data_IF_495349453134
#
_entry.id   IF_495349453134
#
_cell.length_a   1.000
_cell.length_b   1.000
_cell.length_c   1.000
_cell.angle_alpha   90.00
_cell.angle_beta   90.00
_cell.angle_gamma   90.00
#
_symmetry.space_group_name_H-M   'P 1'
#
loop_
_entity.id
_entity.type
_entity.pdbx_description
1 polymer ?
#
# COMPACT_ATOMS: atom_id res chain seq x y z
N UNK A 1 29.58 16.04 -5.67
CA UNK A 1 28.41 16.58 -5.67
C UNK A 1 27.10 15.20 -5.78
N UNK A 2 26.60 15.22 -4.75
CA UNK A 2 25.22 13.86 -4.73
C UNK A 2 24.24 14.77 -6.12
N UNK A 3 24.10 13.78 -6.83
CA UNK A 3 23.56 14.06 -8.17
C UNK A 3 22.13 14.50 -7.78
N UNK A 4 21.21 15.18 -8.27
CA UNK A 4 19.61 15.60 -8.38
C UNK A 4 19.11 14.05 -8.72
N UNK A 5 19.53 13.44 -9.98
CA UNK A 5 18.33 12.02 -10.27
C UNK A 5 18.59 11.05 -9.50
N UNK A 6 19.92 10.96 -8.66
CA UNK A 6 20.08 9.94 -6.98
C UNK A 6 18.61 9.95 -6.29
N UNK A 7 18.32 11.17 -6.11
CA UNK A 7 17.22 11.60 -5.07
C UNK A 7 15.20 11.52 -6.05
N UNK A 8 15.33 11.95 -7.36
CA UNK A 8 14.45 12.26 -7.99
C UNK A 8 14.77 11.75 -9.39
N UNK A 9 14.75 10.59 -9.53
CA UNK A 9 15.08 9.71 -11.16
C UNK A 9 13.86 10.33 -11.96
N UNK A 10 12.95 10.88 -11.77
CA UNK A 10 12.23 11.31 -13.10
C UNK A 10 12.76 12.88 -13.00
N UNK A 11 13.52 13.37 -12.73
CA UNK A 11 14.41 15.19 -12.85
C UNK A 11 14.38 15.03 -14.06
N UNK A 12 14.72 15.97 -14.66
CA UNK A 12 15.61 16.62 -16.36
C UNK A 12 16.63 15.79 -16.59
N UNK A 13 17.67 15.66 -15.29
CA UNK A 13 19.42 14.56 -15.74
C UNK A 13 18.66 13.09 -15.36
N UNK A 14 17.52 12.76 -14.97
CA UNK A 14 17.14 11.34 -14.50
C UNK A 14 16.88 10.90 -16.35
N UNK A 15 15.84 11.52 -16.90
CA UNK A 15 15.43 11.92 -17.92
C UNK A 15 16.32 11.44 -19.10
N UNK A 16 17.50 12.52 -19.45
CA UNK A 16 19.25 12.33 -19.91
C UNK A 16 19.58 11.06 -19.25
N UNK A 17 19.95 10.69 -18.26
CA UNK A 17 20.33 9.20 -18.41
C UNK A 17 19.83 7.98 -19.08
N UNK A 18 18.54 7.94 -19.19
CA UNK A 18 17.52 6.60 -19.78
C UNK A 18 17.93 7.21 -21.15
N UNK A 19 17.79 8.59 -22.27
CA UNK A 19 17.84 8.55 -23.41
C UNK A 19 19.11 8.20 -24.01
N UNK A 20 20.61 8.15 -22.84
CA UNK A 20 21.76 7.70 -23.02
C UNK A 20 22.17 6.20 -22.80
N UNK A 21 20.98 5.42 -21.94
CA UNK A 21 21.18 4.21 -22.15
C UNK A 21 20.56 3.94 -23.05
N UNK A 22 19.81 3.78 -23.43
CA UNK A 22 19.27 3.02 -25.32
C UNK A 22 19.30 1.90 -25.26
N UNK A 23 20.01 0.88 -24.48
CA UNK A 23 20.15 -0.53 -25.13
C UNK A 23 18.89 -1.43 -24.27
N UNK A 24 17.87 -1.89 -24.28
CA UNK A 24 17.53 -2.86 -23.29
C UNK A 24 17.77 -4.44 -23.04
N UNK A 25 18.95 -4.71 -23.94
CA UNK A 25 19.21 -5.75 -24.24
C UNK A 25 20.55 -6.14 -23.37
N UNK A 26 20.94 -5.13 -22.80
CA UNK A 26 21.79 -5.17 -21.95
C UNK A 26 21.43 -5.64 -20.03
N UNK A 27 19.96 -5.43 -19.91
CA UNK A 27 19.43 -5.55 -19.30
C UNK A 27 20.13 -6.61 -17.99
N UNK A 28 20.29 -7.88 -19.10
CA UNK A 28 20.61 -9.15 -17.91
C UNK A 28 22.13 -9.72 -18.24
N UNK A 29 23.12 -8.38 -18.84
CA UNK A 29 24.08 -8.88 -18.66
C UNK A 29 24.81 -8.47 -17.52
N UNK A 30 25.84 -8.60 -16.99
CA UNK A 30 26.87 -8.42 -16.15
C UNK A 30 27.28 -6.98 -16.54
N UNK A 31 27.47 -6.45 -15.40
CA UNK A 31 27.98 -4.74 -15.35
C UNK A 31 28.99 -4.76 -14.40
N UNK A 32 30.19 -4.65 -15.29
CA UNK A 32 31.04 -4.12 -14.09
C UNK A 32 31.37 -3.37 -13.22
N UNK A 33 30.72 -1.93 -13.44
CA UNK A 33 30.69 -0.78 -13.51
C UNK A 33 29.83 -0.85 -11.72
N UNK A 34 28.86 -1.53 -12.05
CA UNK A 34 27.60 -1.95 -11.20
C UNK A 34 28.62 -2.83 -10.16
N UNK A 35 29.05 -4.33 -10.22
CA UNK A 35 29.41 -4.86 -9.14
C UNK A 35 30.61 -4.05 -8.46
N UNK A 36 31.61 -2.97 -9.01
CA UNK A 36 32.51 -2.53 -8.41
C UNK A 36 32.11 -1.57 -7.44
N UNK A 37 30.66 -0.95 -7.43
CA UNK A 37 30.39 0.12 -6.89
C UNK A 37 29.72 -0.29 -5.91
N UNK A 38 28.98 -1.11 -5.90
CA UNK A 38 28.32 -2.41 -5.09
C UNK A 38 28.96 -3.15 -4.10
N UNK A 39 30.61 -3.34 -4.43
CA UNK A 39 31.06 -4.38 -3.84
C UNK A 39 32.08 -2.89 -2.79
N UNK A 40 32.42 -2.09 -3.17
CA UNK A 40 32.89 -0.80 -2.57
C UNK A 40 32.10 0.11 -1.76
N UNK A 41 30.74 -0.68 -1.84
CA UNK A 41 30.11 0.50 -0.72
C UNK A 41 30.40 0.18 0.51
N UNK A 42 30.61 1.43 1.61
CA UNK A 42 31.26 1.02 3.04
C UNK A 42 29.77 0.25 3.62
N UNK A 43 30.40 -0.64 4.34
CA UNK A 43 29.21 -1.46 5.12
C UNK A 43 28.39 -2.46 4.51
N UNK A 44 28.86 -2.57 2.98
CA UNK A 44 27.72 -3.78 2.43
C UNK A 44 28.51 -5.08 2.43
N UNK A 45 27.73 -5.91 2.79
CA UNK A 45 27.94 -7.33 3.17
C UNK A 45 28.61 -7.62 1.58
N UNK A 46 29.60 -8.83 1.96
CA UNK A 46 30.18 -9.04 0.36
C UNK A 46 30.10 -10.82 0.82
N UNK A 47 29.13 -10.87 -0.45
CA UNK A 47 28.51 -12.19 -1.03
C UNK A 47 27.96 -11.76 -2.43
N UNK A 48 27.60 -13.49 -3.17
CA UNK A 48 27.47 -13.36 -4.24
C UNK A 48 25.88 -12.85 -4.22
N UNK A 49 24.93 -13.63 -3.22
CA UNK A 49 23.97 -13.36 -2.76
C UNK A 49 23.12 -12.08 -2.80
N UNK A 50 24.40 -11.09 -2.20
CA UNK A 50 23.92 -9.85 -1.93
C UNK A 50 24.25 -8.58 -3.01
N UNK A 51 25.32 -9.19 -3.66
CA UNK A 51 26.07 -7.87 -4.91
C UNK A 51 25.19 -8.08 -6.23
N UNK A 52 24.42 -7.40 -6.64
CA UNK A 52 23.51 -7.32 -7.96
C UNK A 52 24.76 -7.33 -9.00
N UNK A 53 24.54 -8.51 -9.95
CA UNK A 53 25.67 -8.88 -11.05
C UNK A 53 24.81 -7.65 -12.75
N UNK A 54 23.95 -7.21 -12.75
CA UNK A 54 23.13 -6.64 -13.71
C UNK A 54 21.92 -5.85 -13.12
N UNK A 55 21.64 -4.97 -14.06
CA UNK A 55 20.29 -3.59 -13.59
C UNK A 55 18.95 -4.90 -13.24
N UNK A 56 19.03 -6.00 -14.15
CA UNK A 56 17.70 -7.47 -13.96
C UNK A 56 17.64 -7.47 -12.55
N UNK A 57 19.35 -7.78 -11.46
CA UNK A 57 19.88 -8.00 -10.79
C UNK A 57 19.13 -6.96 -9.45
N UNK A 58 19.90 -6.05 -9.71
CA UNK A 58 19.67 -4.58 -9.37
C UNK A 58 17.76 -4.55 -9.08
N UNK A 59 17.31 -4.83 -9.98
CA UNK A 59 15.57 -4.14 -9.96
C UNK A 59 14.98 -5.34 -8.88
N UNK A 60 15.50 -6.43 -9.00
CA UNK A 60 14.91 -7.87 -7.90
C UNK A 60 15.37 -7.67 -6.76
N UNK A 61 16.68 -7.33 -6.28
CA UNK A 61 17.38 -6.22 -5.07
C UNK A 61 16.31 -5.11 -4.36
N UNK A 62 16.31 -4.43 -5.18
CA UNK A 62 15.29 -3.09 -4.79
C UNK A 62 13.92 -3.28 -4.50
N UNK A 63 13.03 -4.62 -4.47
CA UNK A 63 11.90 -5.05 -4.83
C UNK A 63 11.94 -5.46 -3.45
N UNK A 64 13.51 -6.59 -3.26
CA UNK A 64 13.97 -7.63 -2.15
C UNK A 64 13.54 -6.70 -0.64
N UNK A 65 14.31 -5.13 -0.92
CA UNK A 65 14.94 -4.50 -0.10
C UNK A 65 13.48 -4.18 0.39
N UNK A 66 12.72 -3.53 -0.31
CA UNK A 66 11.31 -3.42 -0.28
C UNK A 66 10.35 -3.99 0.91
N UNK A 67 10.52 -5.54 0.72
CA UNK A 67 9.69 -6.17 1.51
C UNK A 67 10.18 -6.67 2.70
N UNK A 68 11.50 -6.84 2.48
CA UNK A 68 12.38 -7.29 3.76
C UNK A 68 12.16 -6.14 4.64
N UNK A 69 12.65 -4.55 4.48
CA UNK A 69 12.81 -3.42 5.36
C UNK A 69 11.01 -3.65 6.11
N UNK A 70 10.07 -3.74 5.03
CA UNK A 70 8.72 -3.31 5.89
C UNK A 70 8.66 -5.07 6.56
N UNK A 71 8.57 -6.00 6.24
CA UNK A 71 8.58 -7.17 7.18
C UNK A 71 9.15 -8.15 7.70
N UNK A 72 10.29 -7.98 7.49
CA UNK A 72 11.29 -8.55 8.03
C UNK A 72 11.90 -7.98 9.70
N UNK A 73 11.32 -9.22 10.27
CA UNK A 73 11.61 -8.50 11.90
C UNK A 73 13.27 -8.06 12.45
N UNK A 74 14.32 -8.78 11.26
CA UNK A 74 15.68 -9.21 11.60
C UNK A 74 16.18 -8.47 10.45
N UNK A 75 15.78 -7.57 9.47
CA UNK A 75 16.22 -6.47 8.62
C UNK A 75 17.31 -6.14 8.86
N UNK A 76 18.60 -6.25 7.92
CA UNK A 76 19.64 -6.26 8.33
C UNK A 76 20.69 -5.03 6.41
N UNK A 77 20.39 -3.88 6.98
CA UNK A 77 20.34 -2.83 6.25
C UNK A 77 21.47 -2.88 5.33
N UNK A 78 23.24 -3.54 6.23
CA UNK A 78 24.22 -4.10 5.69
C UNK A 78 23.91 -4.78 4.09
N UNK A 79 22.79 -5.93 3.96
CA UNK A 79 22.54 -6.38 2.75
C UNK A 79 22.02 -5.39 1.61
N UNK A 80 21.77 -4.43 1.69
CA UNK A 80 21.35 -3.57 0.42
C UNK A 80 22.03 -1.91 0.84
N UNK A 81 22.96 -1.77 1.66
CA UNK A 81 23.76 -0.53 1.53
C UNK A 81 24.15 -0.08 0.68
N UNK A 82 24.29 -0.80 -0.55
CA UNK A 82 24.87 -0.01 -1.92
C UNK A 82 23.35 0.37 -2.40
N UNK A 83 21.80 0.64 -2.11
CA UNK A 83 20.80 1.37 -2.27
C UNK A 83 20.87 2.74 -1.94
N UNK A 84 21.97 2.98 -1.00
CA UNK A 84 22.32 4.44 -0.55
C UNK A 84 23.79 5.12 -0.56
N UNK A 85 24.42 4.51 -1.59
CA UNK A 85 25.62 4.54 -2.18
C UNK A 85 25.08 5.83 -3.45
N UNK A 86 25.36 7.51 -3.02
CA UNK A 86 25.24 7.58 -4.93
C UNK A 86 25.96 7.69 -6.08
N UNK A 87 26.88 6.93 -5.58
CA UNK A 87 27.92 6.32 -7.15
C UNK A 87 26.77 5.81 -7.65
N UNK A 88 25.87 4.94 -7.11
CA UNK A 88 24.71 4.06 -8.12
C UNK A 88 24.08 4.86 -8.73
N UNK A 89 24.12 6.16 -8.98
CA UNK A 89 22.72 6.92 -9.68
C UNK A 89 22.33 6.63 -10.74
N UNK A 90 23.17 6.39 -11.75
CA UNK A 90 23.25 6.04 -13.12
C UNK A 90 22.77 4.34 -13.01
N UNK A 91 22.51 3.62 -12.34
CA UNK A 91 22.84 1.99 -12.96
C UNK A 91 21.06 2.26 -11.92
N UNK A 92 20.66 3.08 -10.98
CA UNK A 92 19.77 3.19 -10.46
C UNK A 92 18.57 3.71 -10.84
N UNK A 93 18.94 4.81 -11.79
CA UNK A 93 17.87 5.43 -12.26
C UNK A 93 17.91 4.65 -13.41
N UNK A 94 17.88 4.21 -13.73
CA UNK A 94 17.92 3.08 -15.26
C UNK A 94 16.71 1.84 -14.53
N UNK A 95 17.66 1.67 -13.39
CA UNK A 95 16.91 0.16 -12.75
C UNK A 95 15.26 0.89 -12.40
N UNK A 96 15.34 1.96 -11.99
CA UNK A 96 14.20 2.87 -11.47
C UNK A 96 12.80 2.55 -12.82
N UNK A 97 13.50 3.09 -13.67
CA UNK A 97 12.66 3.22 -15.12
C UNK A 97 12.57 2.01 -15.77
N UNK A 98 13.20 0.76 -15.53
CA UNK A 98 12.98 -0.28 -15.71
C UNK A 98 11.82 -1.35 -15.19
N UNK A 99 11.65 -1.23 -13.68
CA UNK A 99 10.83 -0.82 -12.53
C UNK A 99 9.42 -0.59 -13.48
N UNK A 100 9.40 0.71 -13.32
CA UNK A 100 8.72 1.50 -14.19
C UNK A 100 7.56 0.70 -14.94
N UNK A 101 7.97 0.33 -15.94
CA UNK A 101 7.54 0.04 -16.95
C UNK A 101 7.36 -1.49 -16.70
N UNK A 102 8.32 -2.48 -16.09
CA UNK A 102 7.37 -4.21 -15.94
C UNK A 102 6.33 -3.72 -15.02
N UNK A 103 6.46 -2.90 -14.09
CA UNK A 103 5.38 -2.89 -13.24
C UNK A 103 4.50 -2.39 -13.90
N UNK A 104 4.48 -1.20 -14.76
CA UNK A 104 3.20 -0.77 -15.56
C UNK A 104 2.60 -1.91 -16.20
N UNK A 105 3.57 -2.62 -16.98
CA UNK A 105 2.99 -4.21 -17.65
C UNK A 105 2.60 -4.48 -17.24
N UNK A 106 2.66 -5.68 -16.19
CA UNK A 106 2.26 -6.32 -15.91
C UNK A 106 0.73 -6.45 -14.56
N UNK A 107 0.94 -5.11 -13.28
CA UNK A 107 -0.03 -5.27 -12.76
C UNK A 107 -0.54 -4.41 -13.05
N UNK A 108 -2.08 -4.02 -12.14
CA UNK A 108 -2.67 -2.92 -12.35
C UNK A 108 -2.70 -1.35 -11.80
N UNK A 109 -2.28 -0.66 -12.24
CA UNK A 109 -2.24 1.16 -11.05
C UNK A 109 -2.72 0.91 -9.87
N UNK A 110 -3.52 0.12 -9.44
CA UNK A 110 -4.01 0.15 -8.38
C UNK A 110 -3.71 -1.10 -7.41
N UNK A 111 -3.26 -1.84 -8.00
CA UNK A 111 -2.49 -3.20 -7.40
C UNK A 111 -1.50 -3.30 -6.28
N UNK A 112 -1.19 -4.02 -5.42
CA UNK A 112 -0.25 -4.15 -4.38
C UNK A 112 1.19 -3.77 -4.77
N UNK A 113 1.43 -4.64 -5.65
CA UNK A 113 2.96 -4.97 -6.28
C UNK A 113 2.95 -3.20 -7.01
N UNK A 114 2.45 -2.78 -7.53
CA UNK A 114 2.38 -0.82 -7.89
C UNK A 114 2.90 -0.12 -6.44
N UNK A 115 1.87 -0.51 -5.48
CA UNK A 115 1.88 0.52 -4.36
C UNK A 115 2.81 0.12 -3.48
N UNK A 116 3.68 -1.38 -3.41
CA UNK A 116 4.84 -1.74 -3.24
C UNK A 116 5.81 -0.72 -3.17
N UNK A 117 6.07 -0.96 -4.49
CA UNK A 117 6.85 0.00 -5.12
C UNK A 117 6.96 1.26 -5.23
N UNK A 118 5.74 1.80 -5.79
CA UNK A 118 5.82 3.48 -5.02
C UNK A 118 6.10 3.87 -3.54
N UNK A 119 5.73 3.36 -2.64
CA UNK A 119 6.12 2.90 -1.10
C UNK A 119 7.69 3.15 -0.93
N UNK A 120 7.79 1.88 -1.47
CA UNK A 120 9.46 2.00 -1.60
C UNK A 120 10.38 2.95 -1.97
N UNK A 121 9.82 3.68 -2.85
CA UNK A 121 10.86 4.79 -3.92
C UNK A 121 10.66 6.21 -2.69
N UNK A 122 9.55 6.11 -1.84
CA UNK A 122 9.42 7.12 -0.91
C UNK A 122 10.44 6.71 0.18
N UNK A 123 10.37 6.00 0.73
CA UNK A 123 11.01 5.01 1.96
C UNK A 123 12.37 5.67 1.23
N UNK A 124 13.17 4.61 0.47
CA UNK A 124 14.52 4.63 -0.16
C UNK A 124 15.07 6.36 -0.27
N UNK A 125 14.04 7.35 -0.70
CA UNK A 125 14.36 8.70 -0.89
C UNK A 125 15.22 9.24 0.27
N UNK A 126 13.91 8.96 1.38
CA UNK A 126 14.44 9.49 2.77
C UNK A 126 15.54 8.50 3.10
N UNK A 127 15.98 7.25 3.21
CA UNK A 127 17.21 6.83 3.52
C UNK A 127 18.39 7.72 3.23
N UNK A 128 18.22 7.68 1.64
CA UNK A 128 19.40 8.11 1.00
C UNK A 128 19.22 9.55 1.97
N UNK A 129 18.58 10.51 1.50
CA UNK A 129 18.56 11.69 2.23
C UNK A 129 19.18 11.85 3.74
N UNK A 130 19.23 10.96 4.82
CA UNK A 130 19.51 10.74 5.84
C UNK A 130 21.28 10.48 6.00
N UNK A 131 21.60 10.12 4.51
CA UNK A 131 23.49 9.57 4.29
C UNK A 131 23.74 10.99 3.63
N UNK A 132 23.33 11.54 2.74
CA UNK A 132 23.73 13.06 2.42
C UNK A 132 24.29 14.35 3.26
N UNK A 133 25.41 14.39 3.31
CA UNK A 133 25.86 15.70 4.21
C UNK A 133 24.71 16.53 4.22
N UNK A 134 24.63 18.15 5.29
CA UNK A 134 23.79 18.59 5.45
C UNK A 134 23.72 19.78 4.78
N UNK A 135 24.74 20.13 4.17
CA UNK A 135 24.68 21.32 3.24
C UNK A 135 24.33 20.70 1.50
N UNK A 136 24.99 19.33 0.61
CA UNK A 136 24.19 18.92 0.01
C UNK A 136 22.88 18.66 -0.01
N UNK A 137 22.57 18.11 1.21
CA UNK A 137 21.15 17.67 1.23
C UNK A 137 20.13 18.96 1.07
N UNK A 138 20.58 20.10 2.01
CA UNK A 138 19.60 21.32 1.49
C UNK A 138 19.44 21.89 -0.01
N UNK A 139 20.44 21.88 -0.73
CA UNK A 139 20.96 22.02 -2.24
C UNK A 139 19.98 21.18 -2.68
N UNK A 140 19.98 19.80 -2.85
CA UNK A 140 19.11 18.97 -3.00
C UNK A 140 17.60 19.16 -3.13
N UNK A 141 17.61 19.16 -2.09
CA UNK A 141 15.93 19.30 -1.34
C UNK A 141 15.39 20.55 -2.15
N UNK A 142 16.12 21.46 -2.23
CA UNK A 142 15.38 22.81 -3.01
C UNK A 142 15.47 22.85 -4.63
N UNK A 143 16.77 22.28 -5.08
CA UNK A 143 16.66 22.09 -6.32
C UNK A 143 15.19 21.26 -6.89
N UNK A 144 15.03 20.05 -6.14
CA UNK A 144 13.98 18.94 -6.43
C UNK A 144 12.80 19.71 -6.16
N UNK A 145 12.14 20.73 -5.05
CA UNK A 145 11.29 21.05 -4.44
C UNK A 145 10.82 22.35 -5.64
N UNK A 146 12.46 22.82 -6.55
CA UNK A 146 11.95 24.02 -7.69
C UNK A 146 11.03 23.32 -8.74
N UNK A 147 11.82 22.42 -9.41
CA UNK A 147 11.06 21.46 -10.05
C UNK A 147 9.34 21.50 -10.32
N UNK A 148 8.92 21.38 -8.58
CA UNK A 148 7.47 21.42 -8.82
C UNK A 148 6.89 22.90 -8.68
N UNK A 149 7.96 23.80 -8.33
CA UNK A 149 6.94 25.27 -8.04
C UNK A 149 6.54 25.74 -9.40
N UNK A 150 5.05 26.87 -9.04
CA UNK A 150 4.80 27.47 -10.45
C UNK A 150 4.33 28.85 -9.58
N UNK A 151 5.11 29.97 -10.51
CA UNK A 151 5.45 30.75 -10.10
C UNK A 151 5.94 31.62 -8.91
N UNK A 152 7.17 30.65 -8.92
CA UNK A 152 8.15 30.71 -7.51
C UNK A 152 7.31 29.95 -6.19
N UNK A 153 5.77 29.35 -6.27
CA UNK A 153 5.49 29.18 -5.05
C UNK A 153 4.93 27.42 -5.47
N UNK A 154 4.72 26.47 -4.11
CA UNK A 154 3.89 25.68 -3.79
C UNK A 154 2.62 25.95 -3.69
N UNK A 155 1.66 25.81 -4.58
CA UNK A 155 -0.21 26.15 -4.61
C UNK A 155 -0.30 24.71 -3.49
N UNK A 156 -1.03 25.02 -2.59
CA UNK A 156 -1.89 23.57 -1.84
C UNK A 156 -2.15 22.70 -2.69
N UNK A 157 -2.97 23.11 -3.47
CA UNK A 157 -4.23 22.57 -4.63
C UNK A 157 -3.19 21.77 -5.74
N UNK A 158 -1.84 21.65 -5.68
CA UNK A 158 -0.91 21.03 -6.40
C UNK A 158 -0.76 19.65 -5.50
N UNK A 159 -1.00 19.88 -4.66
CA UNK A 159 -0.55 18.36 -3.86
C UNK A 159 -2.33 17.88 -3.42
N UNK A 160 -3.37 18.20 -3.97
CA UNK A 160 -4.48 17.78 -3.70
C UNK A 160 -4.26 15.99 -3.48
N UNK A 161 -3.63 15.81 -4.75
CA UNK A 161 -3.80 14.32 -4.72
C UNK A 161 -3.05 13.22 -3.86
N UNK A 162 -2.06 13.94 -3.33
CA UNK A 162 -1.39 13.36 -2.06
C UNK A 162 -2.07 13.52 -0.77
N UNK A 163 -2.71 14.30 0.22
CA UNK A 163 -3.91 14.78 0.59
C UNK A 163 -4.94 14.16 0.52
N UNK A 164 -5.39 14.06 -0.24
CA UNK A 164 -7.17 12.87 -0.64
C UNK A 164 -6.16 11.42 -0.35
N UNK A 165 -5.06 10.76 -0.71
CA UNK A 165 -4.47 9.78 -1.06
C UNK A 165 -4.37 9.61 0.91
N UNK A 166 -4.02 10.37 1.94
CA UNK A 166 -4.03 10.94 3.11
C UNK A 166 -2.47 10.32 2.98
N UNK A 167 -1.82 10.35 2.43
CA UNK A 167 0.01 10.22 2.32
C UNK A 167 0.70 11.81 3.05
N UNK A 168 -0.54 12.80 2.95
CA UNK A 168 0.07 13.97 3.60
C UNK A 168 -1.04 14.66 4.19
N UNK A 169 -0.99 14.69 5.35
CA UNK A 169 -2.19 15.38 5.80
C UNK A 169 -2.06 17.16 5.75
N UNK A 170 -3.00 18.12 5.76
CA UNK A 170 -3.32 19.48 5.27
C UNK A 170 -2.84 20.48 6.82
N UNK A 171 -2.65 19.25 7.93
CA UNK A 171 -2.15 20.10 9.36
C UNK A 171 -0.75 19.59 9.24
N UNK A 172 0.04 19.01 8.77
CA UNK A 172 1.38 18.65 8.48
C UNK A 172 2.03 19.91 7.48
N UNK A 173 1.39 20.90 7.04
CA UNK A 173 1.78 21.97 6.14
C UNK A 173 1.45 23.19 6.72
N UNK A 174 2.51 24.30 6.26
CA UNK A 174 1.70 25.80 6.73
C UNK A 174 1.32 26.38 5.29
N UNK A 175 0.49 26.71 5.79
CA UNK A 175 -0.04 27.52 4.01
C UNK A 175 -1.03 28.73 4.84
N UNK A 176 -0.32 29.54 3.78
CA UNK A 176 -0.46 30.66 3.94
C UNK A 176 -1.26 31.27 2.43
N UNK A 177 -2.56 32.04 2.27
CA UNK A 177 -3.17 32.93 0.58
C UNK A 177 -3.35 31.41 -0.18
N UNK A 178 -2.92 30.19 0.18
CA UNK A 178 -3.31 29.28 -0.52
C UNK A 178 -1.62 28.60 -0.99
N UNK A 179 -0.56 29.22 -0.46
CA UNK A 179 0.57 29.03 -0.78
C UNK A 179 1.26 28.04 0.27
N UNK A 180 1.67 27.20 0.05
CA UNK A 180 2.65 26.39 0.89
C UNK A 180 3.94 26.63 1.46
N UNK A 181 4.36 27.06 2.87
CA UNK A 181 5.26 27.96 3.05
C UNK A 181 6.36 27.18 3.03
N UNK A 182 7.52 27.08 2.66
CA UNK A 182 8.65 26.02 2.76
C UNK A 182 10.04 26.59 2.88
N UNK A 183 10.29 27.76 2.26
CA UNK A 183 11.45 28.64 1.96
C UNK A 183 11.80 29.45 3.76
N UNK A 184 12.82 29.53 4.43
CA UNK A 184 12.71 30.47 5.49
C UNK A 184 12.70 32.34 5.10
N UNK A 185 12.87 32.37 3.99
CA UNK A 185 12.45 33.76 4.03
C UNK A 185 11.49 34.22 3.59
N UNK A 186 10.54 32.93 3.47
CA UNK A 186 9.32 33.54 3.51
C UNK A 186 8.50 33.30 4.38
N UNK A 187 8.90 32.54 5.32
CA UNK A 187 8.28 31.96 6.66
C UNK A 187 8.81 33.43 7.39
N UNK A 188 9.98 34.23 7.60
CA UNK A 188 10.45 34.77 8.62
C UNK A 188 9.50 36.22 8.14
N UNK A 189 9.65 36.75 6.40
CA UNK A 189 8.77 37.77 5.78
C UNK A 189 7.25 37.90 6.84
N UNK A 190 6.50 36.95 6.23
CA UNK A 190 5.35 36.46 6.64
C UNK A 190 4.66 36.22 7.88
N UNK A 191 5.38 35.49 8.83
CA UNK A 191 5.45 35.48 10.49
C UNK A 191 6.41 35.77 11.59
N UNK A 192 7.16 36.33 11.00
CA UNK A 192 8.00 36.67 12.33
C UNK A 192 7.61 37.90 13.20
N UNK A 193 6.93 38.84 12.96
CA UNK A 193 6.33 39.45 13.98
C UNK A 193 5.60 38.61 14.70
N UNK A 194 4.89 37.49 14.29
CA UNK A 194 4.00 36.50 15.35
C UNK A 194 4.51 36.41 16.57
N UNK A 195 5.77 36.39 16.89
CA UNK A 195 6.95 35.58 17.47
C UNK A 195 6.81 37.15 18.27
N UNK A 196 6.97 36.61 19.74
CA UNK A 196 7.37 37.70 20.72
C UNK A 196 8.39 37.27 21.89
N UNK A 197 8.35 36.14 22.14
CA UNK A 197 9.21 35.21 23.71
C UNK A 197 10.00 33.91 22.91
N UNK A 198 9.99 34.00 21.27
CA UNK A 198 10.77 33.07 20.83
C UNK A 198 11.22 33.86 19.09
N UNK A 199 13.12 32.85 19.55
CA UNK A 199 13.28 33.22 17.98
C UNK A 199 12.62 33.02 16.31
N UNK A 200 12.24 33.76 15.93
CA UNK A 200 11.14 33.63 14.08
C UNK A 200 11.77 32.22 13.78
N UNK A 201 13.49 32.46 13.51
CA UNK A 201 14.56 31.16 12.76
C UNK A 201 13.93 29.86 13.64
N UNK A 202 14.24 29.98 15.00
CA UNK A 202 13.99 28.96 15.47
C UNK A 202 12.57 28.00 15.63
N UNK A 203 11.78 28.93 15.55
CA UNK A 203 10.01 28.57 14.77
C UNK A 203 9.86 28.09 13.45
N UNK A 204 10.68 28.59 12.72
CA UNK A 204 10.77 27.81 11.28
C UNK A 204 11.97 26.25 11.51
N UNK A 205 12.83 26.38 12.26
CA UNK A 205 13.40 24.82 11.92
C UNK A 205 12.19 24.29 12.76
N UNK A 206 11.70 24.47 13.83
CA UNK A 206 10.45 23.31 14.60
C UNK A 206 9.10 23.32 13.41
N UNK A 207 8.90 24.04 13.13
CA UNK A 207 7.17 23.60 12.26
C UNK A 207 7.43 23.67 10.79
N UNK A 208 8.93 23.98 10.09
CA UNK A 208 8.74 23.26 8.45
C UNK A 208 10.16 22.70 8.35
N UNK A 209 11.36 23.33 9.02
CA UNK A 209 12.58 22.76 9.15
C UNK A 209 13.13 21.83 7.82
N UNK A 210 14.34 21.23 7.61
CA UNK A 210 14.35 20.24 6.29
C UNK A 210 13.55 18.62 6.79
N UNK A 211 13.18 18.33 7.85
CA UNK A 211 12.23 17.43 7.93
C UNK A 211 10.92 17.02 6.76
N UNK A 212 10.24 18.38 7.03
CA UNK A 212 8.99 18.24 6.94
C UNK A 212 9.41 18.97 5.10
N UNK A 213 10.48 19.48 4.61
CA UNK A 213 10.71 19.67 3.34
C UNK A 213 10.80 18.23 2.71
N UNK A 214 11.89 17.38 3.39
CA UNK A 214 11.98 15.84 2.83
C UNK A 214 10.63 15.40 2.88
N UNK A 215 9.66 15.18 3.52
CA UNK A 215 8.71 14.61 3.53
C UNK A 215 7.92 15.07 2.53
N UNK A 216 7.83 16.20 1.93
CA UNK A 216 6.96 16.72 1.31
C UNK A 216 7.66 16.03 -0.13
N UNK A 217 9.20 16.36 -0.62
CA UNK A 217 9.29 15.89 -1.10
C UNK A 217 9.01 14.37 -1.88
N UNK A 218 9.33 13.42 -1.02
CA UNK A 218 9.26 12.10 -0.79
C UNK A 218 8.38 11.76 -1.41
N UNK A 219 6.83 12.31 -1.00
CA UNK A 219 5.30 12.35 -1.27
C UNK A 219 5.24 12.74 -2.67
N UNK A 220 6.02 14.07 -3.08
CA UNK A 220 5.69 14.49 -4.39
C UNK A 220 6.46 13.42 -5.69
N UNK A 221 7.55 12.96 -5.04
CA UNK A 221 7.98 11.65 -6.24
C UNK A 221 7.54 10.79 -5.90
N UNK A 222 6.90 10.05 -5.04
CA UNK A 222 6.07 9.12 -5.04
C UNK A 222 4.67 9.47 -6.09
N UNK A 223 4.19 10.29 -5.88
CA UNK A 223 3.26 10.62 -6.72
C UNK A 223 3.48 10.85 -8.25
N UNK A 224 4.44 11.53 -8.47
CA UNK A 224 5.32 11.44 -9.96
C UNK A 224 5.54 9.55 -10.04
N UNK A 225 5.60 8.98 -9.63
CA UNK A 225 6.10 7.88 -9.83
C UNK A 225 4.82 7.04 -10.28
N UNK A 226 4.06 7.55 -9.51
CA UNK A 226 2.35 7.26 -9.85
C UNK A 226 1.65 7.27 -11.36
N UNK A 227 1.80 8.74 -11.29
CA UNK A 227 1.38 9.18 -12.66
C UNK A 227 2.14 8.90 -14.19
N UNK A 228 3.66 8.70 -13.36
CA UNK A 228 4.34 7.75 -14.80
C UNK A 228 4.17 6.81 -14.78
N UNK A 229 3.78 5.85 -14.02
CA UNK A 229 3.63 3.61 -13.95
C UNK A 229 2.13 4.02 -14.89
N UNK A 230 1.40 5.22 -14.59
CA UNK A 230 -0.09 5.45 -15.04
C UNK A 230 -0.13 5.36 -16.62
N UNK A 231 0.90 6.70 -17.38
CA UNK A 231 0.90 7.08 -18.52
C UNK A 231 1.97 5.88 -19.24
N UNK A 232 2.95 4.88 -18.11
CA UNK A 232 3.56 3.89 -19.03
C UNK A 232 2.21 2.97 -19.64
N UNK A 233 1.26 2.58 -19.00
CA UNK A 233 0.57 1.42 -18.94
C UNK A 233 -0.66 1.84 -19.76
N UNK A 234 -0.74 3.36 -19.99
CA UNK A 234 -1.92 3.70 -20.89
C UNK A 234 -1.42 3.90 -22.45
N UNK A 235 0.14 3.80 -22.23
CA UNK A 235 0.90 3.85 -23.61
C UNK A 235 0.80 2.33 -24.30
N UNK A 236 1.46 1.54 -23.08
CA UNK A 236 1.51 0.06 -23.51
C UNK A 236 0.28 -0.63 -24.16
N UNK A 237 -0.61 0.06 -24.15
CA UNK A 237 -1.80 -0.58 -24.92
C UNK A 237 -1.17 -0.13 -26.71
N UNK A 238 -0.69 0.69 -26.60
CA UNK A 238 -0.58 1.01 -28.10
C UNK A 238 0.74 0.58 -28.55
N UNK A 239 1.61 0.06 -28.01
CA UNK A 239 3.43 0.07 -28.49
C UNK A 239 3.55 -1.67 -27.88
N UNK A 240 4.05 -2.25 -28.91
CA UNK A 240 5.19 -3.33 -28.34
C UNK A 240 5.94 -3.12 -27.49
N UNK A 241 6.04 -3.73 -26.27
CA UNK A 241 7.02 -3.84 -25.33
C UNK A 241 7.77 -4.67 -25.56
N UNK A 242 9.53 -3.90 -24.79
CA UNK A 242 10.87 -4.76 -25.31
C UNK A 242 10.48 -5.94 -24.20
N UNK A 243 10.43 -7.26 -25.15
CA UNK A 243 10.32 -8.89 -24.55
C UNK A 243 11.55 -8.76 -23.09
N UNK A 244 12.36 -7.78 -22.89
CA UNK A 244 13.19 -8.11 -21.61
C UNK A 244 12.22 -7.38 -20.38
N UNK A 245 11.16 -6.31 -20.80
CA UNK A 245 10.39 -5.79 -19.56
C UNK A 245 9.59 -6.95 -19.08
N UNK A 246 9.06 -7.03 -20.18
CA UNK A 246 7.96 -8.43 -20.47
C UNK A 246 8.57 -9.60 -19.10
N UNK A 247 9.30 -10.00 -19.51
CA UNK A 247 10.28 -10.96 -18.60
C UNK A 247 10.53 -10.77 -17.23
N UNK A 248 11.38 -9.39 -16.89
CA UNK A 248 11.13 -8.91 -15.65
C UNK A 248 9.44 -8.65 -15.09
N UNK A 249 8.50 -8.26 -15.48
CA UNK A 249 7.52 -8.35 -15.14
C UNK A 249 6.59 -9.65 -14.51
N UNK A 250 6.92 -10.73 -15.48
CA UNK A 250 6.64 -11.89 -15.05
C UNK A 250 7.07 -12.56 -14.13
N UNK A 251 9.15 -12.28 -13.92
CA UNK A 251 9.26 -12.75 -12.70
C UNK A 251 8.92 -11.78 -11.18
N UNK A 252 8.81 -10.63 -11.37
CA UNK A 252 8.36 -9.95 -10.20
C UNK A 252 6.68 -10.44 -9.92
N UNK A 253 5.82 -10.94 -10.66
CA UNK A 253 4.39 -11.31 -10.26
C UNK A 253 4.92 -12.86 -9.62
N UNK A 254 6.01 -13.24 -9.60
CA UNK A 254 6.26 -14.73 -8.69
C UNK A 254 6.60 -14.65 -7.40
N UNK A 255 7.95 -13.72 -7.81
CA UNK A 255 9.14 -12.92 -6.76
C UNK A 255 8.37 -12.18 -5.39
N UNK A 256 7.50 -11.50 -5.73
CA UNK A 256 6.68 -10.99 -4.88
C UNK A 256 5.94 -11.27 -3.78
N UNK A 257 5.24 -11.78 -4.67
CA UNK A 257 4.29 -13.10 -3.41
C UNK A 257 4.95 -14.44 -2.37
N UNK A 258 6.47 -14.67 -3.24
CA UNK A 258 7.24 -15.53 -2.57
C UNK A 258 8.08 -14.81 -1.56
N UNK A 259 8.66 -13.65 -1.76
CA UNK A 259 9.42 -13.39 -1.19
C UNK A 259 8.63 -12.76 0.28
N UNK A 260 7.68 -12.09 -0.16
CA UNK A 260 6.65 -11.48 1.06
C UNK A 260 6.19 -12.86 2.01
N UNK A 261 5.83 -14.45 1.19
CA UNK A 261 5.55 -15.34 1.65
C UNK A 261 6.55 -15.53 3.16
N UNK A 262 8.11 -15.84 3.13
CA UNK A 262 8.78 -15.80 3.73
C UNK A 262 8.84 -15.20 5.20
N UNK A 263 7.75 -13.89 5.29
CA UNK A 263 8.18 -13.05 6.25
C UNK A 263 6.18 -13.12 6.84
N UNK A 264 5.65 -13.72 6.05
CA UNK A 264 4.08 -13.57 6.43
C UNK A 264 4.16 -14.77 7.97
N UNK A 265 3.78 -14.08 8.84
CA UNK A 265 3.02 -14.57 9.98
C UNK A 265 2.02 -15.44 9.81
N UNK A 266 1.21 -14.70 8.72
CA UNK A 266 -0.16 -14.62 8.63
C UNK A 266 -0.57 -16.24 8.32
N UNK A 267 0.49 -16.81 7.67
CA UNK A 267 -0.01 -18.18 7.39
C UNK A 267 0.29 -19.62 7.96
N UNK A 268 1.55 -19.02 8.93
CA UNK A 268 2.60 -19.75 9.69
C UNK A 268 2.65 -19.59 11.26
N UNK A 269 1.77 -18.91 11.94
CA UNK A 269 1.65 -18.87 13.16
C UNK A 269 0.84 -20.33 13.94
N UNK A 270 2.05 -20.47 14.63
CA UNK A 270 1.22 -21.27 15.83
C UNK A 270 0.17 -20.48 16.74
N UNK A 271 -1.44 -20.42 16.18
CA UNK A 271 -2.17 -20.27 17.40
C UNK A 271 -1.77 -20.12 18.64
N UNK A 272 -2.32 -19.70 19.73
CA UNK A 272 -2.49 -20.21 21.02
C UNK A 272 -3.43 -20.79 21.30
N UNK A 273 -3.95 -20.96 22.48
CA UNK A 273 -4.63 -22.41 22.80
C UNK A 273 -5.77 -22.75 21.78
N UNK A 274 -6.29 -21.88 21.12
CA UNK A 274 -7.36 -22.51 19.67
C UNK A 274 -7.02 -22.77 18.56
N UNK A 275 -5.70 -22.93 18.25
CA UNK A 275 -5.74 -22.96 16.91
C UNK A 275 -5.34 -22.05 15.49
N UNK A 276 -4.54 -22.00 14.53
CA UNK A 276 -4.72 -20.84 13.76
C UNK A 276 -5.89 -21.35 12.14
N UNK A 277 -7.18 -20.43 12.06
CA UNK A 277 -7.57 -20.77 11.01
C UNK A 277 -6.82 -19.82 9.60
N UNK A 278 -6.57 -20.72 8.48
CA UNK A 278 -6.00 -19.78 7.62
C UNK A 278 -7.28 -19.38 6.61
N UNK A 279 -7.08 -18.68 5.34
CA UNK A 279 -8.00 -18.27 4.44
C UNK A 279 -8.52 -18.96 3.44
N UNK A 280 -9.54 -19.28 2.88
CA UNK A 280 -10.33 -20.43 2.14
C UNK A 280 -11.49 -20.39 2.08
N UNK A 281 -12.61 -21.12 1.55
CA UNK A 281 -13.83 -21.54 1.03
C UNK A 281 -14.36 -21.22 2.40
N UNK A 282 -15.53 -20.37 2.63
CA UNK A 282 -16.63 -20.60 3.50
C UNK A 282 -16.85 -21.56 3.75
N UNK A 283 -17.21 -21.91 4.97
CA UNK A 283 -18.15 -23.18 5.47
C UNK A 283 -18.87 -22.91 6.43
N UNK A 284 -20.50 -23.05 5.61
CA UNK A 284 -21.71 -22.51 6.41
C UNK A 284 -21.92 -23.44 7.47
N UNK A 285 -21.47 -24.45 7.64
CA UNK A 285 -21.83 -25.45 8.77
C UNK A 285 -20.94 -24.33 10.35
N UNK A 286 -19.80 -23.76 9.43
CA UNK A 286 -19.02 -23.05 10.85
C UNK A 286 -19.80 -21.40 10.97
N UNK A 287 -20.68 -21.39 10.18
CA UNK A 287 -21.18 -19.96 10.79
C UNK A 287 -21.86 -19.88 11.78
N UNK A 288 -21.53 -18.64 12.95
CA UNK A 288 -22.14 -18.47 14.58
C UNK A 288 -23.63 -18.67 13.61
N UNK A 289 -24.53 -18.34 15.04
CA UNK A 289 -26.24 -18.14 15.02
C UNK A 289 -26.27 -17.00 14.13
N UNK A 290 -26.19 -15.91 14.64
CA UNK A 290 -26.12 -14.26 13.86
C UNK A 290 -25.93 -14.30 12.49
N UNK A 291 -24.80 -14.99 12.10
CA UNK A 291 -24.54 -15.63 10.31
C UNK A 291 -25.59 -15.88 9.64
N UNK A 292 -25.73 -17.38 10.68
CA UNK A 292 -26.74 -17.60 9.76
C UNK A 292 -28.13 -17.33 9.81
N UNK A 293 -28.71 -17.05 10.80
CA UNK A 293 -29.77 -16.34 10.88
C UNK A 293 -29.98 -14.97 9.66
N UNK A 294 -28.96 -14.32 9.18
CA UNK A 294 -28.73 -13.63 8.17
C UNK A 294 -28.68 -13.86 7.03
N UNK A 295 -27.92 -14.99 7.17
CA UNK A 295 -27.59 -15.46 5.41
C UNK A 295 -28.86 -16.19 5.26
N UNK A 296 -30.07 -17.03 6.04
CA UNK A 296 -31.28 -17.14 5.66
C UNK A 296 -32.40 -16.10 5.65
N UNK A 297 -32.21 -15.07 5.91
CA UNK A 297 -32.99 -13.75 5.49
C UNK A 297 -33.63 -13.20 6.66
N UNK A 298 -33.21 -11.71 6.58
CA UNK A 298 -34.12 -11.14 7.78
C UNK A 298 -35.50 -10.36 7.42
N UNK A 299 -36.01 -10.05 8.20
CA UNK A 299 -37.71 -9.13 8.18
C UNK A 299 -37.28 -7.68 8.29
N UNK A 300 -38.40 -7.20 7.91
CA UNK A 300 -38.22 -5.28 7.86
C UNK A 300 -37.82 -4.86 9.34
N UNK A 301 -36.66 -4.34 9.51
CA UNK A 301 -36.36 -3.74 10.65
C UNK A 301 -34.87 -4.74 11.36
N UNK A 302 -33.96 -4.05 10.83
CA UNK A 302 -32.75 -4.58 10.85
C UNK A 302 -31.54 -4.94 9.96
N UNK A 303 -32.90 -5.26 8.58
CA UNK A 303 -31.83 -5.98 7.41
C UNK A 303 -30.79 -5.08 6.76
N UNK A 304 -30.85 -3.78 6.89
CA UNK A 304 -29.67 -3.27 6.08
C UNK A 304 -28.30 -3.28 7.21
N UNK A 305 -28.53 -3.40 8.53
CA UNK A 305 -27.42 -3.36 9.21
C UNK A 305 -26.68 -4.33 9.13
N UNK A 306 -27.76 -6.16 9.22
CA UNK A 306 -27.71 -7.18 8.96
C UNK A 306 -26.87 -7.71 7.77
N UNK A 307 -27.31 -7.15 6.60
CA UNK A 307 -26.71 -7.66 5.38
C UNK A 307 -25.46 -6.23 5.32
N UNK A 308 -25.30 -5.43 5.28
CA UNK A 308 -24.36 -4.38 4.50
C UNK A 308 -23.01 -4.24 6.02
N UNK A 309 -23.69 -4.41 6.67
CA UNK A 309 -22.80 -3.89 8.00
C UNK A 309 -22.23 -5.73 8.88
N UNK A 310 -22.72 -6.12 9.24
CA UNK A 310 -23.08 -7.69 9.73
C UNK A 310 -22.07 -8.26 8.61
N UNK A 311 -22.66 -9.10 7.79
CA UNK A 311 -23.06 -9.78 6.87
C UNK A 311 -21.43 -9.70 5.60
N UNK A 312 -21.57 -8.16 5.30
CA UNK A 312 -20.80 -7.71 4.26
C UNK A 312 -19.01 -8.26 5.24
N UNK A 313 -19.03 -7.33 6.36
CA UNK A 313 -17.55 -7.09 6.65
C UNK A 313 -17.43 -8.62 7.09
N UNK A 314 -18.12 -9.61 7.96
CA UNK A 314 -18.20 -11.14 8.20
C UNK A 314 -17.55 -11.66 7.01
N UNK A 315 -17.98 -11.92 5.94
CA UNK A 315 -18.51 -12.51 4.83
C UNK A 315 -16.77 -12.72 4.28
N UNK A 316 -16.21 -11.33 3.71
CA UNK A 316 -15.02 -10.57 3.56
C UNK A 316 -13.77 -11.20 4.26
N UNK A 317 -13.96 -10.81 5.71
CA UNK A 317 -13.11 -11.25 6.03
C UNK A 317 -12.66 -12.66 6.60
N UNK A 318 -13.62 -13.05 6.88
CA UNK A 318 -13.79 -14.64 7.43
C UNK A 318 -13.15 -15.61 6.05
N UNK A 319 -13.32 -15.07 4.58
CA UNK A 319 -12.86 -15.83 3.51
C UNK A 319 -11.21 -15.20 3.30
N UNK A 320 -11.04 -13.82 3.52
CA UNK A 320 -9.92 -13.39 2.86
C UNK A 320 -8.81 -12.92 3.96
N UNK A 321 -9.38 -12.64 5.21
CA UNK A 321 -8.49 -12.40 6.34
C UNK A 321 -8.76 -12.44 7.86
N UNK A 322 -9.06 -14.16 8.16
CA UNK A 322 -9.76 -14.31 9.18
C UNK A 322 -8.98 -13.53 10.59
N UNK A 323 -8.11 -13.02 10.62
CA UNK A 323 -7.08 -12.69 11.34
C UNK A 323 -6.62 -11.43 11.90
N UNK A 324 -7.79 -10.51 11.24
CA UNK A 324 -7.78 -8.78 11.35
C UNK A 324 -7.00 -8.59 12.61
N UNK A 325 -8.07 -9.10 13.72
CA UNK A 325 -8.22 -8.45 15.21
C UNK A 325 -6.38 -8.93 15.89
N UNK A 326 -5.61 -9.75 15.39
CA UNK A 326 -3.90 -10.48 15.66
C UNK A 326 -2.88 -9.46 15.37
N UNK A 327 -3.15 -8.22 14.18
CA UNK A 327 -2.27 -7.65 13.44
C UNK A 327 -2.95 -5.93 13.38
N UNK A 328 -2.11 -4.85 13.55
CA UNK A 328 -2.14 -3.99 13.33
C UNK A 328 -2.14 -2.99 11.83
N UNK A 329 -1.93 -3.74 11.42
CA UNK A 329 -1.74 -3.63 9.73
C UNK A 329 -3.03 -3.01 8.96
N UNK A 330 -3.41 -1.94 8.35
CA UNK A 330 -4.03 -1.50 7.73
C UNK A 330 -4.18 -2.55 6.16
N UNK A 331 -4.72 -3.65 6.42
CA UNK A 331 -4.97 -4.43 4.87
C UNK A 331 -5.96 -3.86 3.71
N UNK A 332 -5.99 -4.12 2.63
CA UNK A 332 -6.96 -4.07 1.97
C UNK A 332 -7.47 -5.46 1.02
N UNK A 333 -8.27 -5.16 0.80
CA UNK A 333 -9.15 -6.49 -0.10
C UNK A 333 -8.26 -6.71 -1.13
N UNK A 334 -7.41 -6.05 -1.86
CA UNK A 334 -6.70 -6.33 -3.11
C UNK A 334 -5.23 -6.75 -2.60
N UNK A 335 -5.14 -7.11 -1.31
CA UNK A 335 -4.01 -7.41 -0.60
C UNK A 335 -3.68 -9.25 -0.26
N UNK A 336 -5.00 -9.72 -0.52
CA UNK A 336 -5.71 -10.67 -0.66
C UNK A 336 -6.17 -11.47 -1.66
N UNK A 337 -6.96 -10.56 -2.25
CA UNK A 337 -7.02 -10.76 -3.31
C UNK A 337 -7.28 -10.00 -4.77
N UNK A 338 -6.07 -9.70 -5.45
CA UNK A 338 -5.61 -9.00 -6.19
C UNK A 338 -6.02 -8.56 -7.63
N UNK A 339 -6.76 -9.62 -7.95
CA UNK A 339 -7.80 -9.55 -9.38
C UNK A 339 -9.26 -9.70 -8.69
N UNK A 340 -9.71 -9.47 -7.59
CA UNK A 340 -10.89 -9.47 -6.90
C UNK A 340 -11.88 -10.42 -7.26
N UNK A 341 -11.26 -11.79 -7.91
CA UNK A 341 -12.10 -12.74 -7.98
C UNK A 341 -12.96 -13.63 -7.30
N UNK A 342 -12.31 -13.46 -5.58
CA UNK A 342 -12.86 -14.07 -4.98
C UNK A 342 -13.88 -13.24 -4.01
N UNK A 343 -13.95 -11.81 -4.32
CA UNK A 343 -14.61 -10.51 -4.24
C UNK A 343 -16.12 -10.90 -4.90
N UNK A 344 -16.01 -11.07 -6.05
CA UNK A 344 -16.96 -10.55 -7.03
C UNK A 344 -17.54 -12.41 -7.61
N UNK A 345 -16.76 -13.60 -7.20
CA UNK A 345 -17.72 -14.43 -7.35
C UNK A 345 -17.83 -15.53 -5.94
N UNK A 346 -17.11 -15.13 -5.37
CA UNK A 346 -17.93 -16.19 -3.83
C UNK A 346 -18.32 -14.78 -2.95
N UNK A 347 -17.58 -14.08 -2.36
CA UNK A 347 -18.31 -12.93 -1.46
C UNK A 347 -19.63 -12.08 -1.83
N UNK A 348 -19.34 -11.71 -2.44
CA UNK A 348 -20.43 -10.62 -3.03
C UNK A 348 -21.77 -11.92 -3.59
N UNK A 349 -21.44 -12.90 -4.13
CA UNK A 349 -22.95 -13.66 -4.23
C UNK A 349 -23.81 -14.23 -2.97
N UNK A 350 -22.69 -14.54 -1.91
CA UNK A 350 -23.55 -14.93 -0.09
C UNK A 350 -24.25 -13.71 0.38
N UNK A 351 -23.65 -12.23 -0.08
CA UNK A 351 -24.44 -11.16 0.80
C UNK A 351 -25.55 -10.57 -0.41
N UNK A 352 -25.48 -11.17 -1.57
CA UNK A 352 -26.60 -10.71 -2.38
C UNK A 352 -27.56 -11.97 -2.31
N UNK A 353 -27.52 -13.36 -1.98
CA UNK A 353 -28.52 -14.47 -1.61
C UNK A 353 -29.06 -13.99 -0.27
N UNK A 354 -28.47 -13.45 -0.06
CA UNK A 354 -28.86 -12.94 1.73
C UNK A 354 -29.92 -11.89 1.83
N UNK A 355 -29.23 -10.81 0.79
CA UNK A 355 -29.99 -9.93 0.83
C UNK A 355 -31.32 -9.71 0.32
N UNK A 356 -31.45 -10.94 -0.85
CA UNK A 356 -32.70 -11.70 -1.69
C UNK A 356 -33.86 -12.59 -0.89
N UNK A 357 -32.78 -12.98 0.22
CA UNK A 357 -33.62 -13.49 1.36
C UNK A 357 -34.40 -13.10 2.16
N UNK A 358 -33.95 -11.58 2.46
CA UNK A 358 -34.92 -10.88 3.33
C UNK A 358 -36.48 -10.51 2.69
N UNK A 359 -37.09 -9.95 4.12
CA UNK A 359 -38.63 -10.08 3.75
C UNK A 359 -39.19 -8.44 3.66
N UNK A 360 -39.57 -7.28 3.13
CA UNK A 360 -38.85 -7.96 1.73
C UNK A 360 -37.68 -8.25 1.39
N UNK A 361 -37.30 -8.66 0.04
CA UNK A 361 -36.00 -8.36 -0.70
C UNK A 361 -35.45 -6.97 -0.51
N UNK A 362 -33.99 -6.59 0.14
CA UNK A 362 -33.55 -5.89 0.36
C UNK A 362 -32.95 -4.99 -0.56
N UNK A 363 -33.10 -5.25 -2.27
CA UNK A 363 -32.42 -5.07 -2.78
C UNK A 363 -33.62 -4.27 -4.19
N UNK A 364 -34.83 -4.75 -3.63
CA UNK A 364 -36.27 -4.60 -4.40
C UNK A 364 -36.77 -3.10 -3.90
N UNK A 365 -36.79 -3.41 -1.82
CA UNK A 365 -36.78 -2.18 -1.12
C UNK A 365 -35.94 -1.14 -1.65
N UNK A 366 -34.59 -1.43 -1.32
CA UNK A 366 -33.64 -0.29 -1.50
C UNK A 366 -32.87 -0.55 -2.07
N UNK A 367 -32.25 -0.53 -3.51
CA UNK A 367 -31.17 -0.13 -4.24
C UNK A 367 -30.08 -0.01 -3.98
N UNK A 368 -30.38 0.99 -2.93
CA UNK A 368 -28.55 2.12 -2.97
C UNK A 368 -27.77 0.72 -2.45
N UNK A 369 -28.59 -0.13 -1.36
CA UNK A 369 -27.86 -0.85 -0.27
C UNK A 369 -26.69 -1.65 -1.04
N UNK A 370 -26.91 -1.65 -2.68
CA UNK A 370 -25.78 -2.30 -3.20
C UNK A 370 -24.36 -1.49 -2.66
N UNK A 371 -24.53 -0.19 -3.51
CA UNK A 371 -23.57 0.84 -3.39
C UNK A 371 -22.87 0.51 -1.89
N UNK A 372 -23.39 0.44 -0.97
CA UNK A 372 -23.17 0.85 0.49
C UNK A 372 -22.47 -0.22 0.72
N UNK A 373 -22.52 -1.82 0.20
CA UNK A 373 -21.88 -2.88 0.12
C UNK A 373 -20.32 -2.86 -0.50
N UNK A 374 -20.38 -2.45 -1.83
CA UNK A 374 -19.13 -1.92 -2.26
C UNK A 374 -18.65 -0.89 -1.53
N UNK A 375 -19.28 -0.01 -0.96
CA UNK A 375 -18.62 1.25 0.14
C UNK A 375 -17.72 0.67 1.57
N UNK A 376 -18.20 -0.66 2.26
CA UNK A 376 -18.07 -1.14 3.27
C UNK A 376 -17.13 -2.09 2.85
N UNK A 377 -16.98 -2.78 1.85
CA UNK A 377 -15.42 -3.67 1.24
C UNK A 377 -14.41 -2.66 0.59
N UNK A 378 -14.70 -1.07 1.15
CA UNK A 378 -13.39 -0.53 0.78
C UNK A 378 -13.15 0.34 -0.45
N UNK A 379 -14.16 0.06 -1.36
CA UNK A 379 -14.19 0.45 -2.76
C UNK A 379 -14.61 2.10 -2.99
N UNK A 380 -15.03 2.45 -2.05
CA UNK A 380 -16.01 3.74 -2.40
C UNK A 380 -17.95 3.40 -2.75
N UNK A 381 -18.44 4.89 -3.22
CA UNK A 381 -20.01 4.88 -3.06
C UNK A 381 -19.70 4.44 -4.88
N UNK A 382 -19.51 3.50 -5.51
CA UNK A 382 -19.75 3.08 -7.00
C UNK A 382 -20.71 1.56 -6.67
N UNK A 383 -21.28 1.70 -8.32
CA UNK A 383 -22.22 0.82 -8.64
C UNK A 383 -21.46 -0.85 -8.70
N UNK A 384 -19.90 -0.80 -9.01
CA UNK A 384 -19.54 -1.33 -9.62
C UNK A 384 -18.26 -1.41 -8.96
N UNK A 385 -17.92 -2.98 -8.46
CA UNK A 385 -16.14 -3.43 -7.80
C UNK A 385 -15.23 -2.80 -8.62
N UNK A 386 -14.33 -1.76 -8.13
CA UNK A 386 -13.01 -1.70 -9.56
C UNK A 386 -11.97 -1.28 -8.35
N UNK A 387 -10.78 -2.20 -8.58
CA UNK A 387 -9.81 -2.15 -7.74
C UNK A 387 -9.02 -0.53 -8.16
N UNK A 388 -9.87 0.29 -9.05
CA UNK A 388 -9.02 1.95 -9.07
C UNK A 388 -9.86 2.33 -7.84
N UNK A 389 -10.85 2.16 -7.27
CA UNK A 389 -11.75 2.58 -6.31
C UNK A 389 -11.10 2.35 -4.92
N UNK A 390 -9.96 1.27 -4.88
CA UNK A 390 -9.93 0.65 -3.48
C UNK A 390 -9.10 1.68 -2.48
N UNK A 391 -9.51 2.03 -1.38
CA UNK A 391 -9.09 2.75 -0.59
C UNK A 391 -10.00 4.67 -0.23
N UNK A 392 -10.75 4.44 -1.51
CA UNK A 392 -11.63 5.17 -1.49
C UNK A 392 -12.34 5.51 0.31
N UNK A 393 -12.65 4.54 0.59
CA UNK A 393 -13.39 4.31 1.69
C UNK A 393 -12.86 2.95 2.71
N UNK A 394 -13.04 3.10 3.63
CA UNK A 394 -12.40 2.18 4.74
C UNK A 394 -13.00 0.28 4.14
N UNK A 395 -11.98 -0.52 4.80
CA UNK A 395 -12.39 -1.84 4.14
C UNK A 395 -13.20 -1.99 5.83
N UNK A 396 -14.41 -2.30 6.37
CA UNK A 396 -15.05 -2.52 7.09
C UNK A 396 -14.98 -3.81 8.22
N UNK A 397 -14.44 -3.37 9.32
CA UNK A 397 -14.23 -4.86 10.39
C UNK A 397 -15.50 -5.53 10.60
N UNK A 398 -15.67 -6.60 11.17
CA UNK A 398 -16.57 -6.87 11.80
C UNK A 398 -17.60 -6.43 12.56
N UNK A 399 -18.61 -6.29 13.21
CA UNK A 399 -19.19 -6.02 14.49
C UNK A 399 -18.69 -6.67 15.76
N UNK A 400 -18.50 -6.27 16.67
CA UNK A 400 -18.93 -6.91 17.98
C UNK A 400 -20.15 -7.90 18.29
N UNK A 401 -19.74 -8.80 19.12
CA UNK A 401 -21.00 -9.48 19.82
C UNK A 401 -22.20 -8.78 20.51
N UNK A 402 -21.37 -7.31 21.08
CA UNK A 402 -21.96 -6.56 21.87
C UNK A 402 -22.67 -5.49 20.96
N UNK A 403 -22.10 -5.03 20.03
CA UNK A 403 -23.04 -4.18 18.83
C UNK A 403 -23.79 -5.01 18.10
N UNK A 404 -23.72 -5.95 17.87
CA UNK A 404 -25.36 -7.01 17.53
C UNK A 404 -26.33 -7.39 18.15
N UNK A 405 -25.82 -7.38 19.51
CA UNK A 405 -27.14 -7.38 20.63
C UNK A 405 -27.99 -6.08 20.88
N UNK A 406 -27.52 -4.91 20.61
CA UNK A 406 -27.76 -3.22 20.77
C UNK A 406 -28.91 -3.21 19.39
N UNK A 407 -28.07 -3.40 18.21
CA UNK A 407 -28.12 -3.22 16.52
C UNK A 407 -29.32 -4.19 16.29
N UNK A 408 -29.20 -5.28 16.25
CA UNK A 408 -30.00 -6.47 15.86
C UNK A 408 -30.16 -7.70 17.21
N UNK A 409 -30.70 -6.93 18.13
CA UNK A 409 -30.64 -8.47 19.16
C UNK A 409 -31.71 -9.40 18.74
N UNK A 410 -32.76 -9.62 17.72
CA UNK A 410 -33.39 -10.97 17.22
C UNK A 410 -32.06 -11.49 15.99
N UNK A 411 -31.15 -11.34 15.79
CA UNK A 411 -29.96 -11.91 15.61
C UNK A 411 -28.87 -13.21 16.51
N UNK A 412 -29.03 -12.25 17.47
CA UNK A 412 -27.93 -12.94 18.55
C UNK A 412 -28.55 -13.81 19.61
N UNK A 413 -28.56 -14.92 19.30
CA UNK A 413 -28.64 -16.36 20.15
C UNK A 413 -27.23 -17.52 19.90
N UNK A 414 -26.49 -16.53 20.81
CA UNK A 414 -25.38 -17.37 21.67
C UNK A 414 -25.59 -18.88 21.73
N UNK A 415 -25.08 -19.58 21.08
CA UNK A 415 -24.75 -21.16 21.26
C UNK A 415 -23.15 -21.85 22.21
N UNK A 416 -23.05 -23.07 22.07
CA UNK A 416 -21.70 -23.28 22.82
C UNK A 416 -20.46 -22.52 21.74
N UNK A 417 -21.06 -22.83 21.04
CA UNK A 417 -19.85 -22.12 19.92
C UNK A 417 -19.62 -20.41 20.15
N UNK A 418 -20.35 -19.83 20.63
CA UNK A 418 -20.18 -18.28 21.01
C UNK A 418 -19.39 -18.06 22.56
N UNK A 419 -19.32 -19.28 23.45
CA UNK A 419 -18.49 -19.17 24.60
C UNK A 419 -17.45 -18.29 24.70
N UNK A 420 -17.19 -17.67 25.70
CA UNK A 420 -15.93 -16.82 25.81
C UNK A 420 -15.20 -15.92 24.73
N UNK A 421 -16.23 -15.61 23.34
CA UNK A 421 -15.62 -14.96 22.46
C UNK A 421 -16.78 -13.67 21.94
N UNK A 422 -15.93 -13.10 22.14
CA UNK A 422 -16.57 -11.47 21.68
C UNK A 422 -17.26 -10.58 20.26
N UNK A 423 -16.92 -11.91 19.52
CA UNK A 423 -16.94 -11.64 17.91
C UNK A 423 -17.32 -12.51 17.07
N UNK A 424 -17.95 -12.48 15.91
CA UNK A 424 -18.53 -13.53 15.26
C UNK A 424 -17.45 -14.32 14.23
N UNK A 425 -16.35 -13.43 13.88
CA UNK A 425 -15.22 -13.66 13.20
C UNK A 425 -14.23 -14.81 13.74
N UNK A 426 -14.36 -14.72 15.22
CA UNK A 426 -13.71 -15.51 15.70
C UNK A 426 -13.92 -17.10 16.70
N UNK A 427 -15.44 -16.47 16.19
CA UNK A 427 -16.60 -17.98 16.79
C UNK A 427 -16.50 -18.43 15.43
N UNK A 428 -16.58 -18.25 14.22
CA UNK A 428 -16.43 -18.74 12.90
C UNK A 428 -15.36 -19.71 13.10
N UNK A 429 -13.92 -18.88 13.41
CA UNK A 429 -12.73 -19.73 13.34
C UNK A 429 -12.39 -20.35 14.09
N UNK A 430 -12.82 -20.90 15.70
CA UNK A 430 -13.57 -22.00 16.49
C UNK A 430 -14.09 -22.85 16.15
N UNK A 431 -15.74 -22.68 15.52
CA UNK A 431 -16.00 -23.93 14.92
C UNK A 431 -15.72 -24.54 13.56
N UNK A 432 -14.71 -23.32 12.51
CA UNK A 432 -14.53 -24.07 11.36
C UNK A 432 -13.03 -25.13 11.95
N UNK A 433 -12.18 -24.73 12.58
CA UNK A 433 -11.04 -25.26 13.24
C UNK A 433 -11.28 -27.07 13.59
N UNK A 434 -12.59 -26.84 14.40
CA UNK A 434 -12.98 -27.94 15.21
C UNK A 434 -13.52 -29.13 14.15
N UNK A 435 -14.36 -28.47 13.06
CA UNK A 435 -14.88 -29.55 11.74
C UNK A 435 -13.67 -29.88 10.97
N UNK A 436 -12.38 -28.55 10.58
CA UNK A 436 -11.30 -29.17 9.88
C UNK A 436 -10.49 -30.48 10.26
N UNK A 437 -10.52 -30.25 11.49
CA UNK A 437 -9.99 -31.34 12.84
C UNK A 437 -10.87 -32.67 12.71
N UNK A 438 -12.02 -32.81 12.74
CA UNK A 438 -13.12 -34.12 12.94
C UNK A 438 -13.35 -34.71 11.55
N UNK A 439 -12.63 -34.09 10.49
CA UNK A 439 -12.31 -34.73 9.38
C UNK A 439 -11.40 -35.39 8.95
N UNK A 440 -9.96 -35.11 9.54
CA UNK A 440 -9.06 -35.57 9.63
C UNK A 440 -8.85 -36.60 10.34
N UNK A 441 -9.58 -36.93 11.47
CA UNK A 441 -9.73 -38.17 12.36
C UNK A 441 -10.58 -39.28 11.34
#
# INVERSE_FOLDING_TARGET
MTEVSYINPLSNEGRGIIRNYGDLNQIFKEDDSLIEICTHTANQKLSDDYIPKSYHDLALKRIQWAIEKKNNKNFTQAEFEFLTNDELYLQDVVTFHILCQAIAVQFNTGSRETRLFVQSQGTLILERLAKIPPMSRAEIIDDVLDEVKIDGSIKWKSLKDIVASKRLKLTDLLIDRGDIVLQQDDFLNRFADRFHDRSPDRMYSILIGDSVKEQILSRLVMQKTEEYIKRIKEMSSRIEIHPAIIKIGEELKEFIPDETGKYNQYYAGNGGIYGSVQAGKLNPDAFPPCIQETVNGVSSGGRNDAIVLLLTSFASYARLYPRIFASEENVKVSDMDPDLTITENEILPLIFDAADNCTPPLFEDQPQEKINIISKLGFGMHDRLDINHEGETKWYTPMSCEKIKIHLPNLCHPDKSCKGINNPLSCYGRKKFQLDNAQKE
#
